data_IF_486324120017
#
_entry.id   IF_486324120017
#
_cell.length_a   1.000
_cell.length_b   1.000
_cell.length_c   1.000
_cell.angle_alpha   90.00
_cell.angle_beta   90.00
_cell.angle_gamma   90.00
#
_symmetry.space_group_name_H-M   'P 1'
#
loop_
_entity.id
_entity.type
_entity.pdbx_description
1 polymer ?
#
# COMPACT_ATOMS: atom_id res chain seq x y z
N UNK A 1 18.34 -25.29 -0.16
CA UNK A 1 16.84 -25.00 -0.62
C UNK A 1 15.67 -25.24 0.59
N UNK A 2 15.24 -24.51 1.35
CA UNK A 2 14.13 -25.10 1.94
C UNK A 2 13.27 -24.24 1.60
N UNK A 3 12.21 -25.67 1.56
CA UNK A 3 10.59 -26.16 0.71
C UNK A 3 10.03 -24.63 1.77
N UNK A 4 8.52 -25.37 1.60
CA UNK A 4 7.43 -24.55 2.67
C UNK A 4 8.11 -25.12 3.86
N UNK A 5 7.93 -23.81 4.93
CA UNK A 5 8.31 -24.14 5.96
C UNK A 5 7.41 -23.20 7.33
N UNK A 6 7.10 -23.71 8.31
CA UNK A 6 6.53 -22.62 9.21
C UNK A 6 7.29 -22.24 10.00
N UNK A 7 8.98 -22.08 9.63
CA UNK A 7 9.83 -21.95 10.58
C UNK A 7 10.52 -20.30 10.22
N UNK A 8 9.50 -19.53 9.39
CA UNK A 8 10.16 -18.66 8.74
C UNK A 8 10.37 -17.22 9.86
N UNK A 9 10.14 -17.31 10.89
CA UNK A 9 10.40 -16.24 11.93
C UNK A 9 12.08 -16.69 12.33
N UNK A 10 12.14 -18.35 12.52
CA UNK A 10 13.51 -18.28 12.77
C UNK A 10 14.60 -18.11 12.19
N UNK A 11 13.96 -18.10 10.33
CA UNK A 11 15.06 -17.66 9.19
C UNK A 11 15.18 -16.23 9.41
N UNK A 12 13.80 -15.30 9.45
CA UNK A 12 14.09 -13.99 9.61
C UNK A 12 15.13 -13.72 10.68
N UNK A 13 15.10 -13.88 11.61
CA UNK A 13 15.61 -13.62 12.77
C UNK A 13 17.78 -13.88 12.55
N UNK A 14 17.92 -14.66 11.79
CA UNK A 14 18.97 -15.02 11.07
C UNK A 14 19.36 -14.43 10.15
N UNK A 15 18.69 -12.99 9.45
CA UNK A 15 18.69 -12.44 8.58
C UNK A 15 18.95 -11.16 9.02
N UNK A 16 20.24 -10.58 7.40
CA UNK A 16 20.06 -9.31 7.90
C UNK A 16 19.01 -7.71 7.24
N UNK A 17 18.87 -8.84 5.98
CA UNK A 17 17.69 -7.96 5.36
C UNK A 17 16.87 -9.36 4.45
N UNK A 18 15.61 -8.72 3.91
CA UNK A 18 14.92 -9.47 3.13
C UNK A 18 14.59 -9.20 1.74
N UNK A 19 14.50 -10.03 1.36
CA UNK A 19 14.26 -10.07 -0.64
C UNK A 19 13.22 -10.43 -0.62
N UNK A 20 12.24 -9.91 -1.25
CA UNK A 20 10.51 -10.31 -1.35
C UNK A 20 10.15 -9.58 -2.64
N UNK A 21 8.32 -10.29 -2.52
CA UNK A 21 7.59 -9.43 -3.05
C UNK A 21 6.86 -8.55 -2.34
N UNK A 22 6.29 -7.28 -2.52
CA UNK A 22 5.41 -6.25 -1.61
C UNK A 22 4.37 -6.45 -1.15
N UNK A 23 4.10 -8.47 -0.89
CA UNK A 23 2.74 -8.53 -0.40
C UNK A 23 2.81 -8.31 1.64
N UNK A 24 1.82 -8.28 1.87
CA UNK A 24 1.33 -6.90 2.96
C UNK A 24 2.10 -8.50 4.00
N UNK A 25 1.75 -9.62 3.92
CA UNK A 25 2.38 -11.07 5.15
C UNK A 25 3.77 -10.83 5.27
N UNK A 26 4.15 -10.79 4.15
CA UNK A 26 5.96 -10.85 3.91
C UNK A 26 6.64 -9.87 4.60
N UNK A 27 5.66 -8.39 4.06
CA UNK A 27 6.44 -7.08 4.36
C UNK A 27 6.46 -6.90 5.76
N UNK A 28 5.25 -7.13 6.40
CA UNK A 28 4.75 -7.11 8.09
C UNK A 28 5.27 -7.73 8.59
N UNK A 29 5.99 -9.17 8.21
CA UNK A 29 6.83 -10.24 9.37
C UNK A 29 7.71 -9.83 8.60
N UNK A 30 8.73 -8.88 7.66
CA UNK A 30 10.37 -8.96 7.96
C UNK A 30 10.51 -7.44 8.63
N UNK A 31 9.29 -6.52 8.83
CA UNK A 31 9.18 -5.13 9.48
C UNK A 31 9.55 -5.46 10.65
N UNK A 32 8.43 -6.53 11.00
CA UNK A 32 8.17 -6.56 12.72
C UNK A 32 9.85 -7.45 13.00
N UNK A 33 10.35 -8.04 12.16
CA UNK A 33 11.82 -8.83 12.67
C UNK A 33 12.65 -7.46 12.52
N UNK A 34 12.59 -6.62 12.29
CA UNK A 34 13.03 -5.00 12.05
C UNK A 34 14.66 -5.74 10.70
N UNK A 35 14.09 -6.22 9.96
CA UNK A 35 14.82 -6.52 8.30
C UNK A 35 14.22 -5.19 7.27
N UNK A 36 15.38 -4.58 6.84
CA UNK A 36 15.36 -3.80 5.88
C UNK A 36 14.92 -4.56 5.14
N UNK A 37 13.78 -4.17 3.43
CA UNK A 37 13.55 -4.75 2.70
C UNK A 37 14.31 -4.36 1.26
N UNK A 38 14.03 -5.36 0.49
CA UNK A 38 14.43 -5.04 -0.98
C UNK A 38 13.18 -5.58 -1.85
N UNK A 39 12.41 -4.92 -2.38
CA UNK A 39 11.11 -4.95 -2.94
C UNK A 39 10.93 -4.83 -4.09
N UNK A 40 10.11 -5.55 -5.12
CA UNK A 40 10.25 -5.29 -6.56
C UNK A 40 8.42 -4.63 -7.09
N UNK A 41 8.51 -3.23 -7.73
CA UNK A 41 7.83 -2.85 -7.97
C UNK A 41 7.24 -3.03 -9.77
N UNK A 42 6.55 -3.68 -9.77
CA UNK A 42 6.09 -3.60 -11.48
C UNK A 42 4.94 -3.52 -11.97
N UNK A 43 4.89 -3.86 -13.51
CA UNK A 43 3.41 -4.24 -14.41
C UNK A 43 2.49 -5.39 -13.47
N UNK A 44 3.02 -6.34 -12.85
CA UNK A 44 2.36 -7.42 -12.33
C UNK A 44 2.02 -7.03 -10.92
N UNK A 45 2.52 -6.00 -10.27
CA UNK A 45 2.65 -5.26 -8.90
C UNK A 45 0.65 -5.64 -8.82
N UNK A 46 0.10 -6.12 -7.63
CA UNK A 46 -1.25 -5.66 -7.77
C UNK A 46 -1.58 -4.59 -7.27
N UNK A 47 -2.25 -4.64 -7.40
CA UNK A 47 -2.87 -2.43 -7.15
C UNK A 47 -2.84 -2.23 -6.23
N UNK A 48 -3.33 -2.87 -5.30
CA UNK A 48 -2.85 -2.67 -3.81
C UNK A 48 -1.80 -2.78 -2.77
N UNK A 49 -0.91 -3.96 -3.50
CA UNK A 49 0.63 -3.40 -2.81
C UNK A 49 1.23 -2.43 -3.64
N UNK A 50 1.11 -1.52 -4.04
CA UNK A 50 1.89 -0.43 -4.90
C UNK A 50 1.74 0.44 -3.40
N UNK A 51 0.81 0.67 -3.11
CA UNK A 51 1.13 1.15 -1.57
C UNK A 51 1.90 0.68 -0.43
N UNK A 52 2.16 -0.59 -0.49
CA UNK A 52 3.06 -1.19 0.34
C UNK A 52 4.53 -0.57 0.08
N UNK A 53 4.97 -0.82 -1.33
CA UNK A 53 6.02 -0.28 -1.95
C UNK A 53 6.24 1.37 -1.88
N UNK A 54 5.33 2.21 -1.72
CA UNK A 54 5.45 3.37 -1.65
C UNK A 54 5.74 3.88 -0.17
N UNK A 55 4.72 3.22 1.04
CA UNK A 55 5.13 3.31 2.07
C UNK A 55 6.72 2.92 2.37
N UNK A 56 6.99 1.70 2.21
CA UNK A 56 8.39 1.23 2.15
C UNK A 56 9.52 2.64 1.28
N UNK A 57 9.79 3.12 0.24
CA UNK A 57 10.21 4.33 -0.03
C UNK A 57 10.26 5.58 1.22
N UNK A 58 8.96 6.02 1.18
CA UNK A 58 8.37 7.19 2.12
C UNK A 58 9.20 7.17 3.71
N UNK A 59 9.13 5.86 4.55
CA UNK A 59 9.85 5.48 5.65
C UNK A 59 11.14 5.23 5.38
N UNK A 60 11.85 5.05 4.44
CA UNK A 60 13.29 4.40 4.52
C UNK A 60 13.47 3.23 5.05
N UNK A 61 12.08 2.49 4.66
CA UNK A 61 12.26 1.07 5.24
C UNK A 61 13.23 0.14 4.57
N UNK A 62 13.95 0.57 3.05
CA UNK A 62 14.40 -0.36 2.54
C UNK A 62 14.58 0.29 0.58
N UNK A 63 14.89 -0.74 -0.27
CA UNK A 63 15.44 0.01 -1.19
C UNK A 63 13.74 -1.20 -2.02
N UNK A 64 12.98 -0.22 -3.56
CA UNK A 64 12.24 -0.54 -4.30
C UNK A 64 12.49 -0.20 -5.52
N UNK A 65 12.91 -1.56 -6.29
CA UNK A 65 13.20 -1.50 -7.63
C UNK A 65 12.59 -2.06 -8.54
N UNK A 66 12.57 -2.53 -9.90
CA UNK A 66 11.61 -2.49 -10.93
C UNK A 66 11.65 -3.35 -11.47
N UNK A 67 12.72 -4.59 -11.06
CA UNK A 67 13.07 -5.61 -11.83
C UNK A 67 14.06 -6.25 -10.81
N UNK A 68 14.18 -7.85 -10.31
CA UNK A 68 15.18 -8.37 -9.95
C UNK A 68 16.71 -8.09 -10.70
N UNK A 69 16.84 -7.68 -12.00
CA UNK A 69 18.01 -7.74 -12.59
C UNK A 69 18.57 -6.71 -11.74
N UNK A 70 18.27 -5.57 -11.29
CA UNK A 70 19.20 -4.73 -10.75
C UNK A 70 18.99 -5.25 -8.99
N UNK A 71 18.94 -6.42 -8.72
CA UNK A 71 19.05 -6.95 -7.64
C UNK A 71 20.54 -6.34 -6.77
N UNK A 72 21.61 -6.95 -7.44
CA UNK A 72 22.79 -6.60 -6.91
C UNK A 72 23.61 -4.89 -6.53
N UNK A 73 22.90 -4.53 -7.09
CA UNK A 73 22.79 -2.80 -6.86
C UNK A 73 22.02 -2.39 -5.85
N UNK A 74 20.93 -3.02 -5.66
CA UNK A 74 19.67 -3.12 -4.12
C UNK A 74 20.71 -3.93 -2.69
N UNK A 75 21.58 -4.88 -3.20
CA UNK A 75 22.07 -5.50 -2.38
C UNK A 75 23.57 -4.94 -1.60
N UNK A 76 23.94 -3.97 -2.36
CA UNK A 76 25.25 -3.29 -2.13
C UNK A 76 24.53 -1.73 -1.10
N UNK A 77 23.20 -1.32 -1.93
CA UNK A 77 22.87 -0.31 -0.70
C UNK A 77 22.45 -0.44 -0.05
N UNK A 78 22.12 -1.30 0.69
CA UNK A 78 21.26 -1.94 1.99
C UNK A 78 22.72 -2.24 2.95
N UNK A 79 23.45 -2.90 2.17
CA UNK A 79 24.53 -3.38 2.88
C UNK A 79 25.82 -2.63 3.13
N UNK A 80 25.87 -1.45 2.17
CA UNK A 80 26.68 -0.03 2.55
C UNK A 80 26.02 0.47 3.76
N UNK A 81 24.48 0.81 4.26
CA UNK A 81 23.39 1.71 4.44
C UNK A 81 23.16 0.58 5.90
N UNK A 82 23.29 -0.30 5.84
CA UNK A 82 22.70 -1.56 6.75
C UNK A 82 22.23 -1.13 8.23
N UNK A 83 23.39 -0.25 9.22
CA UNK A 83 23.05 -0.20 10.28
C UNK A 83 22.03 1.34 10.15
N UNK A 84 21.53 1.85 9.65
CA UNK A 84 20.60 3.38 9.38
C UNK A 84 19.19 2.60 9.18
N UNK A 85 19.50 1.18 7.79
CA UNK A 85 17.65 1.41 7.08
C UNK A 85 17.58 0.04 8.75
N UNK A 86 18.54 -0.42 9.19
CA UNK A 86 18.38 -1.36 10.38
C UNK A 86 17.26 -0.50 11.78
N UNK A 87 18.19 0.59 12.19
CA UNK A 87 17.29 1.66 13.03
C UNK A 87 16.08 2.64 12.27
N UNK A 88 15.99 2.61 11.27
CA UNK A 88 14.63 3.04 11.00
C UNK A 88 13.77 1.74 11.00
N UNK A 89 13.72 1.05 10.59
CA UNK A 89 12.89 -0.57 10.18
C UNK A 89 12.72 -0.63 12.21
N UNK A 90 13.56 -0.91 12.95
CA UNK A 90 12.84 -1.20 14.58
C UNK A 90 12.46 0.01 15.07
N UNK A 91 11.98 1.41 14.49
CA UNK A 91 11.22 2.29 14.87
C UNK A 91 9.83 2.05 14.67
N UNK A 92 9.38 1.28 13.57
CA UNK A 92 8.17 1.15 13.35
C UNK A 92 7.50 -0.17 14.55
N UNK A 93 6.50 0.41 14.76
CA UNK A 93 5.63 -0.02 15.51
C UNK A 93 4.67 -0.37 15.29
N UNK A 94 4.42 -1.60 14.81
CA UNK A 94 3.18 -2.32 13.93
C UNK A 94 1.98 -2.86 14.61
N UNK A 95 1.06 -1.94 14.92
CA UNK A 95 -0.28 -2.43 16.00
C UNK A 95 -1.13 -2.53 14.96
N UNK A 96 -1.03 -2.49 13.70
CA UNK A 96 -1.78 -3.21 12.46
C UNK A 96 -3.50 -3.74 13.06
N UNK A 97 -3.31 -4.88 13.47
CA UNK A 97 -4.44 -6.00 14.02
C UNK A 97 -5.23 -5.62 15.05
N UNK A 98 -4.46 -4.57 15.82
CA UNK A 98 -5.47 -3.66 16.90
C UNK A 98 -6.07 -2.45 16.51
N UNK A 99 -5.50 -1.42 15.44
CA UNK A 99 -5.74 -0.40 14.88
C UNK A 99 -6.67 -0.34 13.97
N UNK A 100 -6.39 -1.62 12.63
CA UNK A 100 -7.39 -1.94 11.86
C UNK A 100 -9.17 -1.87 12.02
N UNK A 101 -9.29 -2.98 13.10
CA UNK A 101 -10.52 -3.27 13.42
C UNK A 101 -11.60 -1.69 13.77
N UNK A 102 -10.88 -0.60 14.82
CA UNK A 102 -10.95 0.44 15.15
C UNK A 102 -11.34 1.73 13.82
N UNK A 103 -10.34 1.62 12.88
CA UNK A 103 -10.66 2.58 11.85
C UNK A 103 -12.00 1.58 10.70
N UNK A 104 -12.24 0.53 10.58
CA UNK A 104 -13.03 0.06 10.16
C UNK A 104 -14.50 -0.01 10.73
N UNK A 105 -14.32 0.08 12.06
CA UNK A 105 -15.43 0.49 12.49
C UNK A 105 -16.48 2.22 12.28
N UNK A 106 -15.28 3.33 12.59
CA UNK A 106 -15.00 4.51 12.03
C UNK A 106 -15.66 4.69 11.09
N UNK A 107 -15.47 4.03 10.03
CA UNK A 107 -15.91 4.07 8.42
C UNK A 107 -17.10 3.67 8.10
N UNK A 108 -17.12 2.36 8.94
CA UNK A 108 -18.73 2.28 9.04
C UNK A 108 -19.81 2.82 9.64
N UNK A 109 -19.51 3.53 11.16
CA UNK A 109 -20.59 4.71 11.51
C UNK A 109 -20.18 6.18 11.08
N UNK A 110 -19.07 6.47 10.63
CA UNK A 110 -19.75 7.51 9.40
C UNK A 110 -20.38 7.05 7.64
N UNK A 111 -20.10 6.33 7.40
CA UNK A 111 -21.43 5.56 6.07
C UNK A 111 -22.52 5.24 6.48
N UNK A 112 -23.05 5.34 8.35
CA UNK A 112 -24.40 4.88 8.33
C UNK A 112 -25.00 6.74 8.71
N UNK A 113 -24.27 7.46 8.47
CA UNK A 113 -25.07 9.11 9.69
C UNK A 113 -25.52 9.31 7.83
N UNK A 114 -26.70 9.39 7.91
CA UNK A 114 -27.23 10.06 6.40
C UNK A 114 -26.77 11.28 6.46
N UNK A 115 -26.31 11.54 5.55
CA UNK A 115 -25.34 12.50 4.57
C UNK A 115 -25.54 13.45 5.03
N UNK A 116 -25.26 14.44 5.74
CA UNK A 116 -25.21 15.89 6.54
C UNK A 116 -25.55 16.81 5.09
N UNK A 117 -26.89 16.83 4.34
CA UNK A 117 -27.09 17.53 3.79
C UNK A 117 -26.54 18.84 4.31
N UNK A 118 -25.60 19.50 3.70
CA UNK A 118 -25.04 20.99 3.74
C UNK A 118 -26.49 21.80 3.21
N UNK A 119 -27.28 22.28 4.62
CA UNK A 119 -27.93 23.00 4.18
C UNK A 119 -27.59 24.17 3.76
N UNK A 120 -27.51 24.47 1.90
CA UNK A 120 -27.26 25.30 1.07
C UNK A 120 -27.95 26.73 2.07
N UNK A 121 -27.19 27.53 3.37
CA UNK A 121 -28.33 28.94 3.59
C UNK A 121 -28.18 29.78 2.45
N UNK A 122 -29.57 29.88 1.69
CA UNK A 122 -29.80 30.99 0.92
C UNK A 122 -29.12 31.82 0.61
N UNK A 123 -27.81 32.62 0.44
CA UNK A 123 -27.27 33.94 0.21
C UNK A 123 -28.44 34.53 -0.51
N UNK A 124 -29.38 35.38 0.61
CA UNK A 124 -29.92 36.52 -0.15
C UNK A 124 -29.28 37.28 -0.04
N UNK A 125 -29.01 38.13 -1.44
CA UNK A 125 -28.45 38.88 -2.17
C UNK A 125 -28.27 40.39 -0.87
N UNK A 126 -27.48 40.85 -1.01
CA UNK A 126 -27.05 42.67 -1.28
C UNK A 126 -25.97 42.87 -1.83
N UNK A 127 -26.27 43.33 -2.93
CA UNK A 127 -24.78 43.97 -3.99
C UNK A 127 -25.12 44.97 -2.73
N UNK A 128 -23.81 45.04 -2.36
CA UNK A 128 -23.47 46.83 -2.01
C UNK A 128 -22.31 46.90 -2.81
N UNK A 129 -22.05 47.87 -3.45
CA UNK A 129 -21.04 48.88 -4.22
C UNK A 129 -20.13 49.69 -3.17
N UNK A 130 -19.21 49.84 -2.63
CA UNK A 130 -18.49 50.20 -2.49
C UNK A 130 -17.53 49.89 -2.37
N UNK A 131 -15.70 50.84 -3.00
CA UNK A 131 -14.64 50.59 -2.87
C UNK A 131 -14.07 51.03 -1.32
N UNK A 132 -13.50 50.32 -0.54
CA UNK A 132 -12.25 51.30 0.33
C UNK A 132 -11.21 49.85 0.59
N UNK A 133 -9.87 51.08 0.70
CA UNK A 133 -8.79 50.12 1.09
C UNK A 133 -8.58 49.42 2.34
N UNK A 134 -8.47 48.45 2.86
CA UNK A 134 -7.82 47.84 4.04
C UNK A 134 -7.03 46.52 3.99
N UNK A 135 -5.81 46.42 4.66
CA UNK A 135 -4.73 45.43 4.42
C UNK A 135 -4.79 45.00 5.66
N UNK A 136 -5.30 43.28 5.42
CA UNK A 136 -5.16 42.61 6.76
C UNK A 136 -4.52 41.48 6.69
N UNK A 137 -3.24 41.24 7.41
CA UNK A 137 -2.54 40.15 7.27
C UNK A 137 -3.12 38.91 8.50
N UNK A 138 -2.91 37.84 7.88
CA UNK A 138 -3.90 37.01 8.14
C UNK A 138 -2.53 35.66 8.89
N UNK A 139 -2.73 35.48 9.36
CA UNK A 139 -1.49 34.21 10.27
C UNK A 139 -1.27 33.21 9.80
N UNK A 140 -0.02 32.03 9.81
CA UNK A 140 0.31 31.25 9.32
C UNK A 140 -0.76 30.20 10.12
N UNK A 141 -1.69 29.29 9.20
CA UNK A 141 -2.37 27.84 9.60
C UNK A 141 -1.06 26.90 9.68
N UNK A 142 -0.69 26.03 10.59
CA UNK A 142 -0.10 24.66 10.60
C UNK A 142 -0.30 23.39 9.22
N UNK A 143 0.43 23.79 8.43
CA UNK A 143 0.68 22.38 7.37
C UNK A 143 -0.09 21.05 8.34
N UNK A 144 -1.16 20.72 8.35
CA UNK A 144 -1.51 18.91 8.65
C UNK A 144 -1.78 18.47 7.53
N UNK A 145 -1.90 17.09 7.22
CA UNK A 145 -2.32 16.33 5.79
C UNK A 145 -3.61 16.78 5.66
N UNK A 146 -4.16 17.12 4.63
CA UNK A 146 -5.39 17.25 4.08
C UNK A 146 -5.76 16.04 3.48
N UNK A 147 -7.06 15.03 4.14
CA UNK A 147 -7.20 14.33 3.24
C UNK A 147 -8.18 14.50 2.21
N UNK A 148 -7.86 14.35 0.75
CA UNK A 148 -8.96 14.22 -0.27
C UNK A 148 -10.26 14.49 0.47
N UNK A 149 -11.23 14.86 0.04
CA UNK A 149 -12.37 15.14 0.59
C UNK A 149 -13.16 13.71 -0.57
N UNK A 150 -14.38 13.48 -0.15
CA UNK A 150 -15.07 12.57 -0.36
C UNK A 150 -15.44 12.68 -2.11
N UNK A 151 -15.22 12.21 -3.17
CA UNK A 151 -15.42 11.94 -4.37
C UNK A 151 -16.94 12.90 -4.38
N UNK A 152 -17.58 13.98 -4.53
CA UNK A 152 -18.52 14.73 -5.44
C UNK A 152 -18.70 13.99 -6.86
N UNK A 153 -19.79 13.30 -6.98
CA UNK A 153 -20.79 13.80 -8.43
C UNK A 153 -19.71 12.76 -9.18
N UNK A 154 -19.76 11.82 -9.21
CA UNK A 154 -20.34 10.35 -10.45
C UNK A 154 -21.55 10.52 -10.31
N UNK A 155 -22.14 10.83 -11.76
CA UNK A 155 -23.18 10.66 -12.55
C UNK A 155 -23.52 9.51 -12.59
N UNK A 156 -24.94 8.53 -12.45
CA UNK A 156 -24.56 6.90 -12.31
C UNK A 156 -25.17 6.60 -13.66
N UNK A 157 -24.84 7.34 -14.96
CA UNK A 157 -24.87 7.21 -16.32
C UNK A 157 -23.31 6.42 -16.92
N UNK A 158 -21.85 6.58 -15.76
CA UNK A 158 -20.91 6.13 -16.57
C UNK A 158 -20.12 4.97 -15.47
N UNK A 159 -21.04 3.94 -15.35
CA UNK A 159 -20.46 2.21 -15.01
C UNK A 159 -20.06 1.75 -16.58
N UNK A 160 -19.28 1.47 -16.82
CA UNK A 160 -19.28 0.49 -17.67
C UNK A 160 -19.89 -0.73 -17.51
N UNK A 161 -21.17 -1.49 -18.26
CA UNK A 161 -21.48 -2.93 -17.89
C UNK A 161 -20.38 -3.62 -18.11
N UNK A 162 -20.11 -4.46 -16.81
CA UNK A 162 -19.18 -5.65 -16.66
C UNK A 162 -19.98 -6.70 -17.70
N UNK A 163 -19.08 -7.37 -18.86
CA UNK A 163 -19.87 -8.14 -19.47
C UNK A 163 -20.22 -9.28 -18.20
N UNK A 164 -21.22 -10.20 -19.02
CA UNK A 164 -21.82 -11.15 -18.23
C UNK A 164 -20.50 -12.25 -18.84
N UNK A 165 -19.75 -13.31 -17.70
CA UNK A 165 -19.01 -13.51 -18.11
C UNK A 165 -20.06 -15.41 -18.01
N UNK A 166 -20.54 -15.61 -18.97
CA UNK A 166 -20.86 -16.93 -19.47
C UNK A 166 -20.26 -18.11 -18.75
N UNK A 167 -21.01 -19.27 -18.09
CA UNK A 167 -20.28 -19.88 -17.83
C UNK A 167 -18.93 -21.30 -18.63
N UNK A 168 -18.00 -20.88 -18.40
CA UNK A 168 -17.14 -22.18 -19.35
C UNK A 168 -17.06 -23.16 -18.63
N UNK A 169 -18.05 -24.11 -19.54
CA UNK A 169 -17.76 -25.38 -18.68
C UNK A 169 -16.35 -25.77 -18.57
N UNK A 170 -16.29 -26.22 -17.16
CA UNK A 170 -14.58 -26.99 -17.42
C UNK A 170 -14.73 -27.89 -17.95
N UNK A 171 -14.06 -28.03 -19.23
CA UNK A 171 -13.32 -29.68 -19.29
C UNK A 171 -11.95 -29.93 -18.41
N UNK A 172 -12.15 -31.34 -17.48
CA UNK A 172 -11.26 -31.66 -16.96
C UNK A 172 -10.20 -32.31 -18.46
N UNK A 173 -9.19 -32.16 -18.63
CA UNK A 173 -8.37 -32.25 -18.93
C UNK A 173 -7.39 -33.29 -17.83
N UNK A 174 -7.76 -34.57 -17.91
CA UNK A 174 -6.57 -35.32 -17.43
C UNK A 174 -5.11 -35.49 -17.69
N UNK A 175 -4.15 -34.72 -17.41
CA UNK A 175 -2.62 -34.43 -17.56
C UNK A 175 -2.26 -36.02 -16.80
N UNK A 176 -2.04 -36.63 -17.67
CA UNK A 176 -0.73 -37.86 -17.22
C UNK A 176 0.18 -37.59 -16.88
N UNK A 177 1.48 -37.45 -16.29
CA UNK A 177 2.92 -36.79 -16.01
C UNK A 177 3.70 -37.93 -17.00
N UNK A 178 4.56 -37.23 -17.85
CA UNK A 178 5.35 -37.60 -18.64
C UNK A 178 6.66 -37.66 -17.48
N UNK A 179 7.08 -39.50 -17.42
CA UNK A 179 7.66 -39.86 -16.77
C UNK A 179 9.52 -39.12 -17.38
N UNK A 180 10.33 -38.71 -16.46
CA UNK A 180 11.66 -38.12 -16.27
C UNK A 180 12.48 -38.77 -16.88
N UNK A 181 13.27 -38.95 -18.18
CA UNK A 181 14.25 -39.89 -18.38
C UNK A 181 16.02 -38.67 -17.88
N UNK A 182 16.25 -39.36 -16.86
CA UNK A 182 17.84 -38.40 -16.41
C UNK A 182 18.79 -39.40 -17.11
N UNK A 183 19.80 -38.36 -17.83
CA UNK A 183 21.00 -38.17 -18.36
C UNK A 183 21.80 -37.98 -17.54
N UNK A 184 22.84 -38.81 -16.84
CA UNK A 184 24.22 -38.66 -16.39
C UNK A 184 24.87 -37.74 -17.32
N UNK A 185 25.71 -36.51 -17.23
CA UNK A 185 27.29 -36.69 -16.68
C UNK A 185 27.68 -36.24 -15.83
#
# INVERSE_FOLDING_TARGET
>A
MVGFTTEVARWMRLADFFIGKPGPGSLSEAVHQGLPVIVTRNAWTMPQERWNTEWVREHGLGVVRRSLRSITAAVEDITRNLPEYQARVRRIDNRAVFEVPQILAGILEQARQPARVASRVPVLGLVESSSDHREMVAADRPCGPEFPAPLRGCSSKAVPKIPKLGRAKRKERNLVAPSIVTKKW
#
